data_IF_766834289275
#
_entry.id   IF_766834289275
#
_cell.length_a   1.000
_cell.length_b   1.000
_cell.length_c   1.000
_cell.angle_alpha   90.00
_cell.angle_beta   90.00
_cell.angle_gamma   90.00
#
_symmetry.space_group_name_H-M   'P 1'
#
loop_
_entity.id
_entity.type
_entity.pdbx_description
1 polymer ?
#
# COMPACT_ATOMS: atom_id res chain seq x y z
N UNK A 1 15.51 42.16 -0.44
CA UNK A 1 14.53 41.33 0.22
C UNK A 1 14.59 39.85 0.20
N UNK A 2 15.41 38.97 0.65
CA UNK A 2 15.92 37.89 0.30
C UNK A 2 14.92 36.92 1.09
N UNK A 3 13.54 36.26 0.57
CA UNK A 3 13.16 35.27 1.24
C UNK A 3 14.02 33.97 1.78
N UNK A 4 14.41 33.29 2.38
CA UNK A 4 15.45 32.23 3.05
C UNK A 4 14.01 31.33 2.89
N UNK A 5 14.22 30.25 2.08
CA UNK A 5 13.07 29.03 2.46
C UNK A 5 13.97 28.10 3.85
N UNK A 6 12.94 28.38 4.92
CA UNK A 6 12.90 27.51 6.02
C UNK A 6 13.46 25.86 5.35
N UNK A 7 14.36 25.14 5.13
CA UNK A 7 14.05 23.55 4.69
C UNK A 7 14.48 22.97 5.74
N UNK A 8 13.51 22.32 6.02
CA UNK A 8 12.89 21.52 7.38
C UNK A 8 13.14 20.22 6.90
N UNK A 9 14.00 19.76 7.63
CA UNK A 9 14.62 18.21 7.29
C UNK A 9 13.64 17.59 8.05
N UNK A 10 12.78 16.62 7.23
CA UNK A 10 12.27 15.40 7.65
C UNK A 10 13.48 14.39 7.94
N UNK A 11 13.04 13.88 8.95
CA UNK A 11 13.31 12.49 9.46
C UNK A 11 13.12 11.51 9.23
N UNK A 12 13.48 10.45 8.58
CA UNK A 12 12.82 9.26 8.43
C UNK A 12 13.05 8.27 9.88
N UNK A 13 11.69 7.62 10.03
CA UNK A 13 11.87 6.84 11.72
C UNK A 13 11.30 5.43 10.72
N UNK A 14 11.90 4.60 11.12
CA UNK A 14 10.70 3.04 11.01
C UNK A 14 9.55 3.64 11.87
N UNK A 15 8.56 2.68 11.42
CA UNK A 15 7.01 2.48 11.77
C UNK A 15 6.06 1.74 11.40
N UNK A 16 5.44 1.19 12.52
CA UNK A 16 4.38 0.25 11.54
C UNK A 16 3.23 0.95 11.62
N UNK A 17 2.40 0.96 10.58
CA UNK A 17 1.41 0.80 9.82
C UNK A 17 0.60 0.03 9.51
N UNK A 18 -0.68 0.26 10.13
CA UNK A 18 -1.71 -0.75 10.31
C UNK A 18 -3.03 -0.14 9.40
N UNK A 19 -3.09 -0.90 7.97
CA UNK A 19 -4.06 -0.61 7.06
C UNK A 19 -4.84 -1.91 7.09
N UNK A 20 -6.23 -1.35 6.00
CA UNK A 20 -7.63 -2.28 6.49
C UNK A 20 -7.11 -2.64 5.19
N UNK A 21 -7.49 -3.96 4.75
CA UNK A 21 -7.62 -4.57 3.38
C UNK A 21 -8.06 -3.95 2.39
N UNK A 22 -9.61 -2.99 2.49
CA UNK A 22 -10.51 -2.24 2.03
C UNK A 22 -9.93 -0.71 1.74
N UNK A 23 -8.87 -0.86 2.31
CA UNK A 23 -8.02 0.57 2.36
C UNK A 23 -6.81 0.93 1.10
N UNK A 24 -6.45 -0.75 0.26
CA UNK A 24 -5.85 -0.87 -0.55
C UNK A 24 -6.69 -0.53 -1.62
N UNK A 25 -6.22 0.25 -2.47
CA UNK A 25 -6.53 0.21 -4.02
C UNK A 25 -5.90 -0.63 -4.64
N UNK A 26 -6.14 -1.70 -5.58
CA UNK A 26 -4.97 -2.14 -6.95
C UNK A 26 -5.19 -1.35 -8.42
N UNK A 27 -4.02 -1.36 -8.57
CA UNK A 27 -4.17 -0.16 -10.16
C UNK A 27 -3.35 -0.65 -10.82
N UNK A 28 -3.33 -0.46 -12.28
CA UNK A 28 -2.27 -0.95 -13.08
C UNK A 28 -0.92 -0.33 -13.22
N UNK A 29 -1.32 1.04 -12.48
CA UNK A 29 -0.07 2.35 -12.09
C UNK A 29 -0.13 2.72 -11.24
N UNK A 30 1.14 3.36 -10.40
CA UNK A 30 1.19 4.22 -9.01
C UNK A 30 1.08 2.66 -8.09
N UNK A 31 2.03 3.38 -7.19
CA UNK A 31 2.15 2.50 -5.62
C UNK A 31 3.21 1.52 -6.20
N UNK A 32 3.86 0.53 -5.17
CA UNK A 32 4.77 -0.28 -5.67
C UNK A 32 4.02 -1.95 -5.86
N UNK A 33 5.20 -2.18 -6.90
CA UNK A 33 4.59 -3.49 -7.56
C UNK A 33 4.66 -4.40 -6.63
N UNK A 34 3.61 -5.56 -7.02
CA UNK A 34 2.85 -6.32 -6.11
C UNK A 34 2.95 -7.96 -6.97
N UNK A 35 3.39 -9.20 -6.72
CA UNK A 35 3.15 -10.54 -7.40
C UNK A 35 1.30 -10.73 -6.24
N UNK A 36 0.52 -11.03 -7.09
CA UNK A 36 -0.99 -11.51 -6.45
C UNK A 36 -0.35 -13.47 -6.11
N UNK A 37 -0.27 -13.57 -4.92
CA UNK A 37 0.01 -15.08 -4.07
C UNK A 37 -1.18 -15.62 -4.30
N UNK A 38 -2.58 -15.09 -4.07
CA UNK A 38 -3.88 -16.23 -3.64
C UNK A 38 -4.79 -14.99 -3.41
N UNK A 39 -5.63 -16.01 -4.13
CA UNK A 39 -7.11 -15.21 -3.94
C UNK A 39 -8.06 -16.23 -3.48
N UNK A 40 -8.92 -15.35 -2.42
CA UNK A 40 -9.85 -16.01 -1.71
C UNK A 40 -11.11 -15.59 -1.74
N UNK A 41 -12.38 -16.36 -2.20
CA UNK A 41 -13.82 -15.94 -2.63
C UNK A 41 -14.75 -16.04 -1.42
N UNK A 42 -15.23 -15.28 -1.19
CA UNK A 42 -16.21 -14.94 -0.53
C UNK A 42 -17.71 -14.41 -1.02
N UNK A 43 -18.67 -15.05 -1.80
CA UNK A 43 -19.27 -14.57 -2.47
C UNK A 43 -19.29 -13.67 -3.63
N UNK A 44 -19.95 -12.71 -3.60
CA UNK A 44 -19.64 -11.70 -4.18
C UNK A 44 -18.67 -10.61 -3.76
N UNK A 45 -18.00 -11.13 -3.08
CA UNK A 45 -16.27 -10.61 -2.45
C UNK A 45 -15.31 -11.60 -2.90
N UNK A 46 -13.87 -10.77 -2.68
CA UNK A 46 -12.46 -11.40 -2.92
C UNK A 46 -11.68 -10.63 -2.30
N UNK A 47 -10.67 -11.91 -0.96
CA UNK A 47 -9.46 -11.09 -0.66
C UNK A 47 -8.68 -11.71 -1.40
N UNK A 48 -7.50 -10.53 -1.88
CA UNK A 48 -6.34 -10.94 -2.68
C UNK A 48 -5.25 -10.73 -2.09
N UNK A 49 -4.92 -11.49 -1.58
CA UNK A 49 -2.88 -12.16 -1.20
C UNK A 49 -2.06 -11.49 -2.16
N UNK A 50 -1.13 -10.65 -1.27
CA UNK A 50 -0.07 -9.90 -2.61
C UNK A 50 1.12 -9.86 -1.70
N UNK A 51 2.14 -9.97 -2.43
CA UNK A 51 3.51 -9.61 -1.94
C UNK A 51 4.02 -8.61 -2.65
N UNK A 52 4.95 -8.08 -1.95
CA UNK A 52 5.48 -6.71 -2.67
C UNK A 52 7.15 -7.48 -2.79
N UNK A 53 8.00 -5.87 -3.50
CA UNK A 53 9.30 -6.70 -3.93
C UNK A 53 10.16 -6.91 -2.67
N UNK A 54 9.36 -6.11 -1.39
CA UNK A 54 10.38 -6.34 0.00
C UNK A 54 10.17 -7.49 0.16
N UNK A 55 9.03 -8.48 -0.09
CA UNK A 55 8.74 -9.93 0.96
C UNK A 55 7.43 -9.64 1.89
N UNK A 56 6.80 -8.28 1.46
CA UNK A 56 5.82 -7.57 2.58
C UNK A 56 4.47 -8.58 2.24
N UNK A 57 4.23 -8.64 2.79
CA UNK A 57 2.72 -9.60 2.71
C UNK A 57 1.64 -8.70 2.60
N UNK A 58 0.67 -8.64 2.10
CA UNK A 58 -0.68 -7.58 1.77
C UNK A 58 -2.08 -8.10 1.88
N UNK A 59 -3.27 -7.64 2.14
CA UNK A 59 -4.22 -8.40 2.20
C UNK A 59 -5.41 -7.43 1.31
N UNK A 60 -5.64 -7.19 0.16
CA UNK A 60 -6.33 -6.13 -0.24
C UNK A 60 -7.76 -7.10 -0.60
N UNK A 61 -9.00 -6.20 -0.08
CA UNK A 61 -10.35 -6.10 -0.57
C UNK A 61 -10.69 -5.75 -1.95
N UNK A 62 -11.33 -6.42 -3.33
CA UNK A 62 -11.86 -5.46 -4.07
C UNK A 62 -12.95 -4.89 -3.92
N UNK A 63 -12.42 -3.65 -3.84
CA UNK A 63 -13.61 -2.64 -3.80
C UNK A 63 -14.14 -2.49 -5.29
N UNK A 64 -15.42 -2.78 -5.67
CA UNK A 64 -16.35 -2.47 -6.63
C UNK A 64 -15.25 -1.31 -7.54
#
# INVERSE_FOLDING_TARGET
>A
MQWVAATTSLRSVAVTVLIRPEQICLATTGGPLATVVRQDFHGHDALTTLRLEDGTVLTARRSR
#
